data_IF_884634050056
#
_entry.id   IF_884634050056
#
_cell.length_a   1.000
_cell.length_b   1.000
_cell.length_c   1.000
_cell.angle_alpha   90.00
_cell.angle_beta   90.00
_cell.angle_gamma   90.00
#
_symmetry.space_group_name_H-M   'P 1'
#
loop_
_entity.id
_entity.type
_entity.pdbx_description
1 polymer ?
#
# COMPACT_ATOMS: atom_id res chain seq x y z
N UNK A 1 2.96 -9.62 18.84
CA UNK A 1 2.90 -8.19 18.54
C UNK A 1 2.01 -8.15 17.18
N UNK A 2 1.62 -6.91 17.23
CA UNK A 2 0.70 -6.09 16.47
C UNK A 2 0.91 -5.48 15.39
N UNK A 3 0.88 -6.08 14.03
CA UNK A 3 0.72 -5.41 12.48
C UNK A 3 0.11 -4.18 12.48
N UNK A 4 0.53 -3.17 12.60
CA UNK A 4 -0.80 -1.99 12.46
C UNK A 4 -0.87 -2.11 10.68
N UNK A 5 -2.45 -1.59 10.69
CA UNK A 5 -3.02 -1.60 9.29
C UNK A 5 -3.32 -0.01 8.99
N UNK A 6 -2.91 -0.20 7.77
CA UNK A 6 -3.24 1.19 7.23
C UNK A 6 -4.09 0.90 6.26
N UNK A 7 -4.65 1.97 5.34
CA UNK A 7 -5.33 2.07 3.99
C UNK A 7 -3.98 1.99 2.93
N UNK A 8 -4.40 0.72 1.71
CA UNK A 8 -2.83 0.76 0.79
C UNK A 8 -2.63 1.79 -0.08
N UNK A 9 -4.19 2.31 -0.30
CA UNK A 9 -3.96 3.95 -1.39
C UNK A 9 -2.99 4.59 -0.61
N UNK A 10 -2.09 5.00 0.41
CA UNK A 10 -1.69 5.51 1.05
C UNK A 10 -0.27 5.86 0.82
N UNK A 11 0.14 4.79 -0.03
CA UNK A 11 1.14 3.72 -0.58
C UNK A 11 1.24 4.85 -1.83
N UNK A 12 0.45 5.46 -2.84
CA UNK A 12 0.22 6.03 -3.96
C UNK A 12 0.99 6.82 -3.32
N UNK A 13 0.95 8.14 -2.33
CA UNK A 13 1.40 9.38 -1.96
C UNK A 13 2.50 9.35 -1.71
N UNK A 14 3.21 8.35 -1.18
CA UNK A 14 4.35 8.12 -0.39
C UNK A 14 5.44 8.93 -0.77
N UNK A 15 6.29 9.96 -0.66
CA UNK A 15 7.18 11.10 -1.30
C UNK A 15 8.28 10.68 -1.65
N UNK A 16 8.73 9.60 -1.01
CA UNK A 16 10.30 8.88 -0.77
C UNK A 16 9.98 7.73 -2.02
N UNK A 17 8.90 7.24 -2.56
CA UNK A 17 8.65 6.11 -3.38
C UNK A 17 7.38 6.09 -4.52
N UNK A 18 7.32 7.26 -5.36
CA UNK A 18 6.52 7.52 -6.05
C UNK A 18 5.82 6.22 -6.94
N UNK A 19 4.59 5.87 -6.91
CA UNK A 19 4.29 4.61 -7.30
C UNK A 19 2.96 4.97 -8.15
N UNK A 20 2.37 4.63 -8.98
CA UNK A 20 1.71 3.96 -9.79
C UNK A 20 0.12 3.12 -9.21
N UNK A 21 -0.80 3.28 -9.68
CA UNK A 21 -1.82 2.41 -9.52
C UNK A 21 -1.45 0.88 -9.82
N UNK A 22 -0.85 0.58 -11.14
CA UNK A 22 -0.58 -0.76 -11.77
C UNK A 22 0.73 -1.48 -10.66
N UNK A 23 1.57 -0.42 -10.42
CA UNK A 23 2.84 -0.97 -9.23
C UNK A 23 2.29 -1.16 -8.36
N UNK A 24 1.23 -0.29 -7.73
CA UNK A 24 0.52 -0.47 -6.34
C UNK A 24 0.17 -2.18 -6.62
N UNK A 25 -0.70 -2.40 -7.40
CA UNK A 25 -1.57 -3.54 -7.74
C UNK A 25 -0.23 -4.81 -8.00
N UNK A 26 0.31 -4.63 -8.67
CA UNK A 26 1.75 -5.68 -8.16
C UNK A 26 2.17 -6.03 -7.25
N UNK A 27 2.49 -4.75 -6.30
CA UNK A 27 2.82 -4.33 -4.91
C UNK A 27 2.66 -5.60 -4.49
N UNK A 28 1.17 -5.32 -3.81
CA UNK A 28 -0.13 -5.98 -3.27
C UNK A 28 -0.09 -7.34 -3.74
N UNK A 29 -0.14 -7.40 -5.14
CA UNK A 29 -0.63 -8.59 -5.54
C UNK A 29 -2.30 -9.20 -5.66
N UNK A 30 -2.50 -8.07 -6.17
CA UNK A 30 -3.80 -7.73 -6.25
C UNK A 30 -4.24 -7.44 -7.86
N UNK A 31 -5.31 -7.67 -8.14
CA UNK A 31 -5.83 -6.58 -9.64
C UNK A 31 -5.89 -5.36 -9.66
N UNK A 32 -5.75 -4.80 -10.50
CA UNK A 32 -5.90 -3.03 -10.85
C UNK A 32 -7.46 -2.90 -10.38
N UNK A 33 -8.18 -3.53 -11.06
CA UNK A 33 -9.77 -3.38 -10.72
C UNK A 33 -10.06 -3.64 -9.32
N UNK A 34 -9.66 -3.98 -9.03
CA UNK A 34 -9.43 -3.85 -6.97
C UNK A 34 -8.80 -2.59 -6.16
N UNK A 35 -7.77 -2.25 -7.17
CA UNK A 35 -7.22 -0.67 -6.92
C UNK A 35 -8.35 -0.07 -7.10
N UNK A 36 -8.98 0.20 -7.80
CA UNK A 36 -10.00 1.20 -8.77
C UNK A 36 -11.28 0.92 -7.82
N UNK A 37 -11.56 0.11 -7.41
CA UNK A 37 -12.63 -0.40 -6.14
C UNK A 37 -12.22 -0.23 -4.86
N UNK A 38 -10.93 0.37 -4.20
CA UNK A 38 -11.01 0.74 -2.73
C UNK A 38 -10.93 2.55 -3.46
N UNK A 39 -10.24 2.76 -4.44
CA UNK A 39 -10.47 4.23 -4.72
C UNK A 39 -12.00 4.89 -4.90
N UNK A 40 -12.85 4.19 -5.16
CA UNK A 40 -14.00 4.27 -5.88
C UNK A 40 -14.74 4.48 -4.13
N UNK A 41 -14.10 3.73 -3.29
CA UNK A 41 -15.07 2.97 -2.31
C UNK A 41 -16.07 1.59 -1.77
N UNK A 42 -16.20 1.31 -3.61
CA UNK A 42 -16.72 0.09 -3.64
C UNK A 42 -16.86 -1.01 -2.82
N UNK A 43 -15.07 -0.93 -2.52
CA UNK A 43 -14.62 -2.19 -1.73
C UNK A 43 -13.71 -1.63 -0.61
N UNK A 44 -13.31 -2.29 0.58
CA UNK A 44 -12.76 -2.09 1.25
C UNK A 44 -11.50 -3.33 1.65
N UNK A 45 -9.99 -2.85 1.85
CA UNK A 45 -9.31 -3.89 1.59
C UNK A 45 -8.83 -4.46 2.67
N UNK A 46 -8.74 -5.82 2.65
CA UNK A 46 -9.26 -6.87 3.34
C UNK A 46 -7.70 -6.56 4.76
N UNK A 47 -7.93 -7.13 5.73
CA UNK A 47 -7.07 -7.16 6.81
C UNK A 47 -5.63 -7.54 6.47
N UNK A 48 -5.45 -8.65 5.82
CA UNK A 48 -4.08 -8.63 5.36
C UNK A 48 -3.21 -7.40 4.61
N UNK A 49 -3.77 -7.51 3.78
CA UNK A 49 -3.19 -6.29 2.81
C UNK A 49 -2.96 -5.00 3.30
N UNK A 50 -3.71 -4.67 4.56
CA UNK A 50 -3.75 -3.32 5.27
C UNK A 50 -2.43 -3.67 5.95
N UNK A 51 -2.11 -4.95 6.19
CA UNK A 51 -0.97 -5.05 7.31
C UNK A 51 0.27 -5.55 6.07
N UNK A 52 0.03 -5.70 4.96
CA UNK A 52 1.18 -6.21 3.93
C UNK A 52 1.65 -3.69 3.78
N UNK A 53 0.61 -3.46 3.60
CA UNK A 53 0.88 -2.01 3.12
C UNK A 53 1.58 -1.32 4.08
N UNK A 54 1.46 -1.63 5.52
CA UNK A 54 1.84 -0.89 6.25
C UNK A 54 3.44 -1.86 6.61
N UNK A 55 4.03 -2.52 6.23
CA UNK A 55 5.00 -3.26 6.58
C UNK A 55 5.83 -2.65 5.43
N UNK A 56 5.20 -2.65 4.34
CA UNK A 56 5.69 -1.82 3.08
C UNK A 56 6.57 -0.32 3.43
N UNK A 57 5.41 0.30 3.30
CA UNK A 57 5.29 1.59 3.88
C UNK A 57 6.40 1.80 5.00
N UNK A 58 6.90 0.99 6.40
CA UNK A 58 7.74 0.88 7.21
C UNK A 58 9.19 0.44 6.22
N UNK A 59 8.77 -0.09 5.83
CA UNK A 59 10.31 -0.64 5.00
C UNK A 59 11.22 0.43 3.92
N UNK A 60 10.21 0.99 3.23
CA UNK A 60 10.59 2.07 2.70
C UNK A 60 10.60 3.54 3.13
N UNK A 61 10.30 3.79 4.60
CA UNK A 61 10.71 5.04 5.58
C UNK A 61 12.27 4.49 6.41
N UNK A 62 12.73 3.30 6.65
CA UNK A 62 13.68 2.83 7.07
C UNK A 62 15.14 2.91 5.79
N UNK A 63 14.89 2.60 4.60
CA UNK A 63 15.24 2.67 3.41
C UNK A 63 15.88 4.50 2.96
N UNK A 64 14.99 5.21 2.88
CA UNK A 64 14.88 6.42 3.09
C UNK A 64 16.04 7.32 3.89
N UNK A 65 16.20 6.75 4.84
CA UNK A 65 16.97 7.51 6.62
C UNK A 65 18.42 6.78 5.68
N UNK A 66 18.42 5.90 5.39
CA UNK A 66 19.82 5.21 5.06
C UNK A 66 20.76 5.32 4.12
N UNK A 67 20.28 5.97 3.37
CA UNK A 67 20.91 6.45 2.20
C UNK A 67 20.88 8.30 2.24
#
# INVERSE_FOLDING_TARGET
MKIPEINPLDLLYNPYQPIDRYELAELLGVSLNTVYSWQEGRRQPATPVKKLAAMILSQWRTQSIAA
#
